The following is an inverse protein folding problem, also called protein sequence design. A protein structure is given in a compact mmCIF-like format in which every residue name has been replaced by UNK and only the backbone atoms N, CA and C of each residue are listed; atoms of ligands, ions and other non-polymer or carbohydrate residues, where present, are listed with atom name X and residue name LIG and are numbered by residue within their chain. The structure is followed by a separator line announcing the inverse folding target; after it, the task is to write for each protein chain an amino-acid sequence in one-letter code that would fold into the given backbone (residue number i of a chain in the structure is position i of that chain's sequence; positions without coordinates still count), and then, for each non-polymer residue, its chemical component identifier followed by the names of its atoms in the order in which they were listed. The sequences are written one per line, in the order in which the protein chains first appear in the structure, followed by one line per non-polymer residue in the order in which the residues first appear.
data_IF_326633378108
#
_entry.id   IF_326633378108
#
_cell.length_a   1.000
_cell.length_b   1.000
_cell.length_c   1.000
_cell.angle_alpha   90.00
_cell.angle_beta   90.00
_cell.angle_gamma   90.00
#
_symmetry.space_group_name_H-M   'P 1'
#
loop_
_entity.id
_entity.type
_entity.pdbx_description
1 polymer ?
#
# COMPACT_ATOMS: atom_id res chain seq x y z
N UNK A 1 18.27 -13.39 24.25
CA UNK A 1 17.94 -12.02 23.65
C UNK A 1 16.40 -11.66 22.99
N UNK A 2 16.96 -10.18 23.10
CA UNK A 2 15.25 -9.46 22.64
C UNK A 2 15.51 -9.44 21.37
N UNK A 3 14.41 -10.15 20.71
CA UNK A 3 14.12 -10.57 19.47
C UNK A 3 13.34 -8.92 19.05
N UNK A 4 13.19 -7.98 18.20
CA UNK A 4 12.90 -7.16 17.14
C UNK A 4 11.86 -7.44 16.38
N UNK A 5 10.58 -7.13 15.88
CA UNK A 5 9.96 -7.37 14.89
C UNK A 5 11.05 -6.27 13.83
N UNK A 6 11.35 -6.69 12.64
CA UNK A 6 11.54 -6.34 11.38
C UNK A 6 10.61 -5.81 10.46
N UNK A 7 10.60 -4.30 9.92
CA UNK A 7 9.13 -3.80 9.26
C UNK A 7 9.86 -3.64 7.67
N UNK A 8 9.48 -3.74 6.89
CA UNK A 8 10.15 -3.56 5.60
C UNK A 8 8.83 -2.35 5.00
N UNK A 9 10.21 -0.96 5.13
CA UNK A 9 9.26 0.16 4.40
C UNK A 9 8.64 0.34 3.18
N UNK A 10 7.17 -0.11 2.76
CA UNK A 10 7.04 0.08 1.24
C UNK A 10 7.57 -0.86 0.25
N UNK A 11 7.76 -2.28 1.53
CA UNK A 11 8.05 -3.48 0.73
C UNK A 11 9.79 -3.40 0.69
N UNK A 12 10.68 -4.09 0.13
CA UNK A 12 12.20 -4.06 0.18
C UNK A 12 12.71 -2.75 -1.14
N UNK A 13 12.51 -1.74 -0.71
CA UNK A 13 12.26 -0.26 -1.84
C UNK A 13 13.86 0.18 -2.15
N UNK A 14 14.57 -1.27 -1.58
CA UNK A 14 16.03 -0.51 -2.42
C UNK A 14 16.64 -1.65 -3.02
N UNK A 15 15.75 -2.56 -3.84
CA UNK A 15 16.17 -3.67 -4.42
C UNK A 15 14.83 -4.18 -5.32
N UNK A 16 13.80 -3.26 -5.01
CA UNK A 16 12.46 -2.81 -5.84
C UNK A 16 11.81 -1.87 -6.00
N UNK A 17 10.99 -1.42 -6.98
CA UNK A 17 10.08 -0.24 -7.06
C UNK A 17 9.21 -0.69 -5.84
N UNK A 18 8.82 0.92 -4.98
CA UNK A 18 8.57 0.58 -3.76
C UNK A 18 7.41 0.99 -3.86
N UNK A 19 5.92 0.19 -2.66
CA UNK A 19 4.92 0.00 -2.89
C UNK A 19 4.54 -1.25 -3.79
N UNK A 20 5.41 -2.08 -4.39
CA UNK A 20 4.57 -2.82 -5.87
C UNK A 20 4.64 -4.17 -5.28
N UNK A 21 4.17 -5.00 -5.74
CA UNK A 21 3.65 -6.71 -5.58
C UNK A 21 5.64 -7.16 -5.49
N UNK A 22 6.25 -6.89 -6.29
CA UNK A 22 7.68 -7.66 -6.24
C UNK A 22 8.65 -6.86 -4.84
N UNK A 23 8.54 -6.17 -4.49
CA UNK A 23 9.07 -5.32 -3.34
C UNK A 23 8.23 -5.96 -2.16
N UNK A 24 7.13 -6.24 -2.06
CA UNK A 24 6.44 -7.03 -0.83
C UNK A 24 7.21 -8.64 -0.79
N UNK A 25 6.66 -9.06 -1.82
CA UNK A 25 7.60 -10.53 -2.40
C UNK A 25 9.51 -11.25 -2.00
N UNK A 26 10.01 -9.64 -2.31
CA UNK A 26 11.64 -9.60 -1.99
C UNK A 26 11.87 -9.66 -0.62
N UNK A 27 10.20 -8.78 0.80
CA UNK A 27 10.23 -8.68 1.61
C UNK A 27 10.29 -9.94 2.54
N UNK A 28 9.17 -11.24 1.13
CA UNK A 28 9.07 -12.07 2.22
C UNK A 28 10.19 -13.28 1.94
N UNK A 29 10.84 -12.61 0.96
CA UNK A 29 12.39 -13.67 0.67
C UNK A 29 13.18 -13.18 1.48
N UNK A 30 13.20 -12.19 2.45
CA UNK A 30 14.27 -11.43 3.12
C UNK A 30 13.93 -11.77 4.62
N UNK A 31 12.79 -12.42 4.88
CA UNK A 31 11.99 -12.76 6.51
C UNK A 31 12.07 -12.08 7.11
N UNK A 32 11.57 -10.54 6.76
CA UNK A 32 10.51 -9.62 7.09
C UNK A 32 9.53 -10.02 8.19
N UNK A 33 9.27 -9.40 8.85
CA UNK A 33 8.02 -10.03 10.28
C UNK A 33 7.25 -9.45 9.87
N UNK A 34 7.31 -7.76 9.23
CA UNK A 34 5.89 -7.40 8.72
C UNK A 34 6.23 -6.57 7.36
N UNK A 35 5.23 -5.54 6.97
CA UNK A 35 5.42 -4.53 6.19
C UNK A 35 4.57 -3.48 6.56
N UNK A 36 5.04 -2.70 6.06
CA UNK A 36 4.60 -1.00 5.68
C UNK A 36 4.50 -0.73 4.68
N UNK A 37 3.02 -0.46 4.44
CA UNK A 37 2.35 0.29 3.10
C UNK A 37 1.78 1.39 3.23
N UNK A 38 1.85 2.29 1.74
CA UNK A 38 0.90 3.67 2.29
C UNK A 38 -0.82 3.08 1.09
N UNK A 39 -1.84 3.89 1.46
CA UNK A 39 -2.90 3.64 0.80
C UNK A 39 -3.70 5.06 0.44
N UNK A 40 -4.21 5.10 -0.78
CA UNK A 40 -5.01 6.20 -1.70
C UNK A 40 -5.99 5.74 -2.36
N UNK A 41 -7.29 6.73 -2.36
CA UNK A 41 -8.38 6.48 -3.15
C UNK A 41 -8.12 6.27 -4.70
N UNK A 42 -8.27 6.27 -5.40
CA UNK A 42 -8.89 6.67 -6.63
C UNK A 42 -10.30 7.15 -7.26
N UNK A 43 -10.10 7.61 -8.16
CA UNK A 43 -11.26 8.53 -8.58
C UNK A 43 -12.73 7.88 -8.46
N UNK A 44 -12.51 6.80 -8.91
CA UNK A 44 -13.69 5.58 -8.86
C UNK A 44 -13.76 4.99 -7.37
N UNK A 45 -13.22 5.55 -6.45
CA UNK A 45 -12.81 4.76 -4.72
C UNK A 45 -12.57 3.68 -4.54
N UNK A 46 -11.58 3.02 -5.57
CA UNK A 46 -11.06 1.75 -5.20
C UNK A 46 -9.16 2.09 -4.01
N UNK A 47 -9.72 1.47 -3.16
CA UNK A 47 -7.83 1.58 -2.50
C UNK A 47 -6.92 1.05 -3.14
N UNK A 48 -5.49 1.76 -3.05
CA UNK A 48 -4.80 1.51 -4.20
C UNK A 48 -3.46 1.28 -2.92
N UNK A 49 -2.09 0.89 -3.58
CA UNK A 49 -0.63 0.94 -2.67
C UNK A 49 -0.38 2.14 -3.48
N UNK A 50 0.28 3.20 -2.72
CA UNK A 50 1.22 4.20 -3.94
C UNK A 50 1.79 5.41 -2.05
N UNK A 51 2.70 5.71 -2.32
CA UNK A 51 3.59 6.57 -1.32
C UNK A 51 2.63 7.89 -1.19
N UNK A 52 3.40 8.51 -2.22
CA UNK A 52 2.69 9.91 -2.97
C UNK A 52 1.48 9.97 -3.76
N UNK A 53 0.94 11.39 -3.23
CA UNK A 53 -0.49 11.62 -3.74
C UNK A 53 -0.28 11.73 -4.94
N UNK A 54 0.74 12.11 -6.01
CA UNK A 54 0.64 12.08 -7.62
C UNK A 54 1.61 10.71 -7.51
N UNK A 55 1.11 10.30 -9.49
CA UNK A 55 2.05 9.53 -9.99
C UNK A 55 3.24 9.08 -10.30
N UNK A 56 3.57 11.24 -10.79
CA UNK A 56 4.62 11.08 -11.30
C UNK A 56 6.44 10.81 -11.12
N UNK A 57 6.51 10.50 -9.74
CA UNK A 57 7.56 9.94 -9.37
C UNK A 57 7.80 8.50 -9.78
N UNK A 58 6.78 7.45 -9.78
CA UNK A 58 6.65 6.11 -9.47
C UNK A 58 6.06 5.55 -10.89
N UNK A 59 5.51 6.58 -11.57
CA UNK A 59 5.05 5.91 -12.60
C UNK A 59 5.66 6.31 -14.11
N UNK A 60 5.06 6.25 -15.26
CA UNK A 60 4.84 6.58 -16.99
C UNK A 60 3.66 7.79 -17.05
N UNK A 61 3.11 7.92 -15.94
CA UNK A 61 1.64 8.56 -16.32
C UNK A 61 2.09 10.25 -15.20
N UNK A 62 0.82 10.70 -14.95
CA UNK A 62 0.96 12.15 -14.34
C UNK A 62 -0.03 12.08 -13.47
N UNK A 63 -0.39 13.18 -12.58
CA UNK A 63 -1.31 13.58 -12.02
C UNK A 63 -2.00 13.08 -10.96
N UNK A 64 -2.86 13.48 -9.88
CA UNK A 64 -3.35 13.07 -8.69
C UNK A 64 -3.98 11.49 -8.61
N UNK A 65 -3.69 10.63 -7.80
CA UNK A 65 -4.22 9.37 -7.90
C UNK A 65 -5.60 9.66 -7.77
N UNK A 66 -6.45 10.59 -7.03
CA UNK A 66 -8.02 10.60 -6.77
C UNK A 66 -8.11 11.09 -7.56
N UNK A 67 -7.73 11.50 -8.68
CA UNK A 67 -8.51 12.00 -10.12
C UNK A 67 -8.30 10.99 -11.02
N UNK A 68 -7.63 9.51 -11.10
CA UNK A 68 -7.30 8.70 -11.71
C UNK A 68 -8.44 7.58 -11.32
N UNK A 69 -9.03 6.88 -12.46
CA UNK A 69 -9.63 5.68 -12.70
C UNK A 69 -8.53 4.29 -12.62
N UNK A 70 -9.38 3.07 -11.41
CA UNK A 70 -8.45 2.26 -11.26
C UNK A 70 -7.60 1.84 -13.03
N UNK A 71 -8.94 1.78 -13.90
CA UNK A 71 -8.34 1.35 -15.02
C UNK A 71 -7.61 1.79 -15.71
N UNK A 72 -7.26 3.24 -15.88
CA UNK A 72 -6.27 4.18 -16.05
C UNK A 72 -5.07 3.65 -15.55
N UNK A 73 -4.77 3.83 -14.24
CA UNK A 73 -3.70 3.45 -13.16
C UNK A 73 -2.93 2.18 -13.90
N UNK A 74 -4.35 1.37 -13.88
CA UNK A 74 -3.48 -0.18 -14.51
C UNK A 74 -2.67 -0.24 -15.55
N UNK A 75 -3.16 0.94 -16.66
CA UNK A 75 -2.39 1.03 -17.50
C UNK A 75 -0.60 1.05 -18.17
N UNK A 76 -0.34 2.03 -16.44
CA UNK A 76 0.80 2.34 -16.20
C UNK A 76 1.95 1.57 -15.60
N UNK A 77 3.08 1.92 -16.29
CA UNK A 77 4.37 0.92 -15.87
C UNK A 77 4.84 1.99 -14.32
N UNK A 78 4.31 1.21 -13.42
CA UNK A 78 5.62 1.57 -12.21
C UNK A 78 6.74 0.97 -11.58
N UNK A 79 7.32 0.08 -12.40
CA UNK A 79 8.68 -0.23 -12.44
C UNK A 79 9.78 0.53 -12.75
N UNK A 80 9.61 0.87 -14.04
CA UNK A 80 10.61 1.36 -14.82
C UNK A 80 11.21 2.40 -14.32
N UNK A 81 10.77 3.16 -13.36
CA UNK A 81 11.88 4.46 -12.68
C UNK A 81 12.87 3.90 -12.08
N UNK A 82 12.35 2.41 -11.34
CA UNK A 82 13.56 1.92 -11.10
C UNK A 82 14.45 1.59 -11.02
N UNK A 83 14.45 0.18 -12.27
CA UNK A 83 14.92 0.06 -12.91
C UNK A 83 14.20 -0.72 -14.48
N UNK A 84 14.94 -0.93 -15.34
CA UNK A 84 14.22 -1.63 -16.33
C UNK A 84 13.84 -3.38 -16.38
N UNK A 85 14.20 -4.00 -15.21
CA UNK A 85 13.72 -5.37 -14.97
C UNK A 85 12.57 -5.35 -14.72
N UNK A 86 11.87 -4.27 -13.94
CA UNK A 86 11.01 -4.36 -13.06
C UNK A 86 9.94 -3.06 -14.60
N UNK A 87 10.12 -3.60 -16.08
CA UNK A 87 9.08 -2.85 -16.61
C UNK A 87 7.90 -3.63 -16.71
N UNK A 88 6.72 -2.68 -16.84
CA UNK A 88 5.43 -3.73 -16.68
C UNK A 88 4.91 -3.32 -15.18
N UNK A 89 5.37 -3.26 -14.01
CA UNK A 89 4.86 -3.82 -13.31
C UNK A 89 3.75 -2.91 -12.72
N UNK A 90 2.34 -2.83 -12.22
CA UNK A 90 1.42 -2.13 -12.13
C UNK A 90 1.39 -2.00 -10.47
N UNK A 91 0.66 -0.74 -10.83
CA UNK A 91 0.21 -0.51 -9.12
C UNK A 91 -0.80 -1.50 -8.32
N UNK A 92 -0.38 -1.78 -7.17
CA UNK A 92 -1.46 -2.90 -6.76
C UNK A 92 -2.76 -2.01 -6.02
N UNK A 93 -3.54 -2.93 -5.89
CA UNK A 93 -4.72 -2.27 -5.33
C UNK A 93 -4.51 -3.19 -4.19
N UNK A 94 -5.21 -2.35 -2.83
CA UNK A 94 -5.44 -3.12 -1.15
C UNK A 94 -5.60 -4.35 -1.31
N UNK A 95 -6.33 -5.07 -2.23
CA UNK A 95 -6.88 -6.32 -1.94
C UNK A 95 -5.58 -7.25 -2.81
N UNK A 96 -5.06 -6.71 -4.08
CA UNK A 96 -3.97 -7.56 -4.42
C UNK A 96 -3.08 -7.45 -3.40
N UNK A 97 -2.47 -6.59 -2.18
CA UNK A 97 -1.62 -6.41 -1.49
C UNK A 97 -2.21 -7.50 -0.18
N UNK A 98 -3.36 -7.60 0.17
CA UNK A 98 -3.88 -8.60 1.55
C UNK A 98 -3.67 -10.02 0.59
N UNK A 99 -3.91 -10.05 -0.34
CA UNK A 99 -3.45 -11.62 -0.96
C UNK A 99 -2.25 -11.72 -0.87
N UNK A 100 -1.73 -11.23 -1.14
CA UNK A 100 -0.43 -11.42 -0.71
C UNK A 100 0.31 -12.19 0.76
N UNK A 101 -0.49 -10.68 1.64
CA UNK A 101 0.02 -10.86 2.94
C UNK A 101 -0.85 -12.01 3.67
N UNK A 102 -1.93 -12.28 3.05
CA UNK A 102 -2.26 -14.02 3.55
C UNK A 102 -1.25 -14.88 3.27
N UNK A 103 -0.53 -14.78 2.63
CA UNK A 103 0.68 -16.23 2.29
C UNK A 103 1.66 -15.75 3.25
N UNK A 104 1.78 -14.48 3.86
CA UNK A 104 3.34 -14.47 3.96
C UNK A 104 3.39 -14.30 6.19
N UNK A 105 2.16 -14.76 6.42
CA UNK A 105 2.96 -14.99 7.99
C UNK A 105 3.38 -14.04 8.66
N UNK A 106 2.71 -12.89 8.44
CA UNK A 106 3.07 -11.61 9.20
C UNK A 106 2.66 -11.55 10.84
N UNK A 107 3.42 -10.72 11.21
CA UNK A 107 3.37 -10.48 13.06
C UNK A 107 3.15 -9.22 12.97
N UNK A 108 3.00 -8.15 11.78
CA UNK A 108 2.31 -6.97 11.31
C UNK A 108 2.23 -6.73 10.24
N UNK A 109 1.16 -5.60 9.91
CA UNK A 109 1.14 -5.18 9.12
C UNK A 109 0.68 -3.86 9.28
N UNK A 110 1.24 -3.04 8.70
CA UNK A 110 0.91 -1.81 9.23
C UNK A 110 0.55 -0.71 7.76
N UNK A 111 -0.52 -0.26 7.95
CA UNK A 111 -0.94 0.25 6.69
C UNK A 111 -1.13 2.25 7.23
N UNK A 112 -0.44 2.73 6.36
CA UNK A 112 -0.69 4.39 6.60
C UNK A 112 -1.71 4.71 5.46
N UNK A 113 -2.73 5.25 6.37
CA UNK A 113 -3.83 5.77 5.19
C UNK A 113 -3.43 7.19 5.09
N UNK A 114 -3.31 8.00 3.68
CA UNK A 114 -2.78 8.93 3.47
C UNK A 114 -4.06 9.89 3.44
N UNK A 115 -3.64 11.17 3.91
CA UNK A 115 -5.08 12.39 4.16
C UNK A 115 -5.63 12.46 3.01
N UNK A 116 -7.06 11.99 2.84
CA UNK A 116 -7.74 12.07 1.25
C UNK A 116 -7.67 13.82 1.19
N UNK A 117 -6.91 14.55 0.39
CA UNK A 117 -7.49 15.88 0.00
C UNK A 117 -8.68 16.06 -0.88
N UNK A 118 -9.73 15.19 -1.03
CA UNK A 118 -11.06 15.21 -1.35
C UNK A 118 -11.91 15.69 0.03
N UNK A 119 -11.22 15.11 1.34
CA UNK A 119 -11.81 14.90 2.16
C UNK A 119 -13.09 13.79 2.55
N UNK A 120 -12.38 12.71 1.63
CA UNK A 120 -13.14 11.35 1.44
C UNK A 120 -12.42 10.75 2.04
N UNK A 121 -13.03 10.60 3.66
CA UNK A 121 -12.69 9.56 4.50
C UNK A 121 -13.27 8.33 4.45
N UNK A 122 -14.24 7.52 3.56
CA UNK A 122 -14.82 6.76 3.36
C UNK A 122 -13.30 5.65 3.24
N UNK A 123 -12.16 5.95 2.77
CA UNK A 123 -11.14 4.92 2.58
C UNK A 123 -10.64 4.71 3.60
N UNK A 124 -11.23 5.29 5.33
CA UNK A 124 -10.83 4.48 6.87
C UNK A 124 -11.33 2.51 7.15
N UNK A 125 -12.93 3.23 6.68
CA UNK A 125 -13.73 2.11 6.67
C UNK A 125 -13.26 1.06 5.88
N UNK A 126 -13.29 1.49 4.89
CA UNK A 126 -13.00 0.39 3.35
C UNK A 126 -11.74 -0.40 3.41
N UNK A 127 -10.35 0.52 4.11
CA UNK A 127 -9.46 -0.33 4.66
C UNK A 127 -9.82 -0.91 5.66
N UNK A 128 -9.86 -1.24 6.79
CA UNK A 128 -10.17 -2.06 7.77
C UNK A 128 -11.20 -2.73 7.90
N UNK A 129 -12.37 -3.34 6.89
CA UNK A 129 -12.96 -3.97 6.65
C UNK A 129 -12.69 -5.00 5.48
N UNK A 130 -11.85 -4.89 4.72
CA UNK A 130 -10.35 -4.90 3.85
C UNK A 130 -9.90 -5.78 4.50
N UNK A 131 -8.95 -5.59 5.02
CA UNK A 131 -8.18 -5.95 6.36
C UNK A 131 -8.88 -7.29 7.06
N UNK A 132 -10.11 -6.70 7.92
CA UNK A 132 -10.75 -8.05 8.27
C UNK A 132 -11.69 -8.99 7.60
N UNK A 133 -11.91 -9.06 6.47
CA UNK A 133 -12.34 -9.60 5.20
C UNK A 133 -11.37 -10.96 4.68
N UNK A 134 -9.61 -10.58 4.94
CA UNK A 134 -8.73 -11.03 4.28
C UNK A 134 -8.09 -11.82 6.14
N UNK A 135 -8.72 -12.03 7.34
CA UNK A 135 -8.27 -12.56 8.22
C UNK A 135 -7.05 -11.90 8.98
N UNK A 136 -6.43 -10.44 8.72
CA UNK A 136 -5.54 -10.13 8.80
C UNK A 136 -6.01 -8.82 10.02
N UNK A 137 -6.74 -8.91 10.55
CA UNK A 137 -6.87 -7.44 11.63
C UNK A 137 -6.23 -7.57 12.68
N UNK A 138 -5.62 -8.96 13.16
CA UNK A 138 -4.92 -9.25 14.08
C UNK A 138 -3.31 -8.55 14.35
N UNK A 139 -3.06 -8.89 13.22
CA UNK A 139 -1.83 -8.07 12.52
C UNK A 139 -2.00 -6.68 12.09
N UNK A 140 -2.76 -5.77 12.07
CA UNK A 140 -3.63 -4.88 11.49
C UNK A 140 -2.58 -3.27 12.83
N UNK A 141 -1.93 -2.62 12.11
CA UNK A 141 -1.39 -1.26 12.82
C UNK A 141 -1.77 -0.46 11.90
N UNK A 142 -2.77 0.79 11.88
CA UNK A 142 -3.39 1.83 11.35
C UNK A 142 -1.91 3.13 11.68
N UNK A 143 -1.28 3.71 10.63
CA UNK A 143 -0.97 4.76 11.17
C UNK A 143 -1.41 5.97 9.57
N UNK A 144 -1.77 7.19 10.54
CA UNK A 144 -1.94 8.45 9.91
C UNK A 144 -1.21 9.65 10.33
N UNK A 145 -1.03 10.68 8.79
CA UNK A 145 -0.51 11.60 9.87
C UNK A 145 -2.22 12.52 9.84
N UNK A 146 -3.53 12.23 9.41
CA UNK A 146 -4.48 12.98 9.45
C UNK A 146 -5.38 12.20 11.16
N UNK A 147 -5.08 13.19 11.97
CA UNK A 147 -6.02 12.82 13.01
C UNK A 147 -7.62 12.64 13.08
N UNK A 148 -7.64 13.02 12.47
CA UNK A 148 -9.61 12.54 11.72
C UNK A 148 -9.41 11.44 11.25
N UNK A 149 -8.46 11.22 10.26
CA UNK A 149 -8.59 9.47 10.16
C UNK A 149 -8.65 8.87 11.52
N UNK A 150 -7.25 9.08 12.29
CA UNK A 150 -6.72 8.06 13.32
C UNK A 150 -8.46 8.09 14.47
N UNK A 151 -9.23 8.85 14.40
CA UNK A 151 -10.48 9.05 15.33
C UNK A 151 -11.59 8.30 14.59
N UNK A 152 -11.66 8.13 13.15
CA UNK A 152 -12.77 7.59 12.67
C UNK A 152 -12.26 5.83 12.86
N UNK A 153 -11.20 5.48 12.81
CA UNK A 153 -10.53 4.45 12.63
C UNK A 153 -10.68 3.25 14.30
N UNK A 154 -11.14 3.97 15.68
CA UNK A 154 -11.43 3.72 16.71
C UNK A 154 -13.17 3.42 17.17
N UNK A 155 -13.90 4.42 16.23
CA UNK A 155 -15.39 4.08 15.95
C UNK A 155 -16.18 2.68 15.46
#
# INVERSE_FOLDING_TARGET
MAVCNVISHRGSNKIAPQNTLPAFRKSIDFHADGFETDVHLTFDGVPVICHNYTIDETSNGKGLIANQTLDYLKTLDFGSYFHRAYKGTKIPTLEEFLRLCEKAKLKVLNIEIKPPKNKDYSIVPKTINMVKAHGLFKELLISSFDPIALTICKD
#
